data_IF_467651092401
#
_entry.id   IF_467651092401
#
_cell.length_a   1.000
_cell.length_b   1.000
_cell.length_c   1.000
_cell.angle_alpha   90.00
_cell.angle_beta   90.00
_cell.angle_gamma   90.00
#
_symmetry.space_group_name_H-M   'P 1'
#
loop_
_entity.id
_entity.type
_entity.pdbx_description
1 polymer ?
#
# COMPACT_ATOMS: atom_id res chain seq x y z
N UNK A 1 36.18 31.55 -2.52
CA UNK A 1 35.32 31.80 -3.12
C UNK A 1 35.52 30.22 -4.32
N UNK A 2 34.79 29.21 -3.86
CA UNK A 2 34.82 28.26 -4.84
C UNK A 2 33.56 27.67 -4.74
N UNK A 3 32.07 27.59 -4.80
CA UNK A 3 31.12 26.71 -4.06
C UNK A 3 30.97 26.30 -5.99
N UNK A 4 30.63 24.89 -5.56
CA UNK A 4 29.96 24.01 -6.73
C UNK A 4 30.75 22.56 -6.75
N UNK A 5 29.55 21.67 -6.48
CA UNK A 5 28.20 21.09 -6.42
C UNK A 5 28.17 20.22 -5.66
N UNK A 6 26.87 20.05 -4.59
CA UNK A 6 26.28 18.73 -4.44
C UNK A 6 25.48 18.45 -5.35
N UNK A 7 25.91 17.44 -5.78
CA UNK A 7 24.82 16.87 -6.86
C UNK A 7 23.63 15.58 -6.12
N UNK A 8 22.88 16.45 -6.52
CA UNK A 8 21.46 16.36 -6.13
C UNK A 8 21.24 14.92 -6.57
N UNK A 9 21.51 14.12 -5.37
CA UNK A 9 20.64 12.24 -5.87
C UNK A 9 19.15 12.81 -5.81
N UNK A 10 18.94 12.60 -6.76
CA UNK A 10 17.18 11.92 -7.11
C UNK A 10 16.89 11.37 -6.56
N UNK A 11 15.94 11.18 -5.52
CA UNK A 11 15.76 10.46 -4.19
C UNK A 11 14.92 9.46 -5.06
N UNK A 12 15.28 8.00 -5.32
CA UNK A 12 14.27 7.29 -6.11
C UNK A 12 13.64 6.66 -4.90
N UNK A 13 12.93 6.89 -3.87
CA UNK A 13 12.40 5.75 -2.81
C UNK A 13 11.12 7.19 -2.86
N UNK A 14 10.49 6.92 -3.85
CA UNK A 14 9.33 7.50 -3.97
C UNK A 14 8.34 6.37 -4.59
N UNK A 15 7.23 5.83 -3.78
CA UNK A 15 5.93 5.39 -4.79
C UNK A 15 5.17 5.93 -5.87
N UNK A 16 5.24 5.37 -6.70
CA UNK A 16 4.54 6.00 -7.92
C UNK A 16 3.36 5.34 -8.32
N UNK A 17 2.23 5.62 -8.44
CA UNK A 17 0.87 5.09 -9.11
C UNK A 17 1.16 4.38 -10.12
N UNK A 18 1.52 5.57 -11.17
CA UNK A 18 1.53 5.13 -12.65
C UNK A 18 2.97 4.36 -13.08
N UNK A 19 4.09 4.23 -12.17
CA UNK A 19 4.76 3.84 -12.52
C UNK A 19 4.60 2.02 -11.99
N UNK A 20 3.86 2.30 -10.76
CA UNK A 20 3.45 0.69 -10.37
C UNK A 20 2.57 -0.27 -11.72
N UNK A 21 1.37 0.79 -11.98
CA UNK A 21 0.24 0.03 -13.12
C UNK A 21 0.85 -0.08 -14.37
N UNK A 22 2.18 0.80 -14.58
CA UNK A 22 2.74 0.45 -16.09
C UNK A 22 3.40 -1.07 -16.21
N UNK A 23 3.22 -1.64 -14.93
CA UNK A 23 4.22 -2.81 -14.75
C UNK A 23 3.48 -4.05 -14.41
N UNK A 24 1.88 -3.70 -13.97
CA UNK A 24 0.99 -4.62 -13.78
C UNK A 24 0.43 -5.52 -14.78
N UNK A 25 0.03 -6.61 -14.77
CA UNK A 25 -0.43 -7.29 -15.69
C UNK A 25 -1.62 -6.32 -16.72
N UNK A 26 -1.84 -6.62 -18.02
CA UNK A 26 -3.04 -6.19 -18.71
C UNK A 26 -4.17 -6.20 -18.10
N UNK A 27 -4.41 -7.05 -17.55
CA UNK A 27 -5.99 -7.84 -16.93
C UNK A 27 -6.44 -7.38 -15.65
N UNK A 28 -5.34 -6.49 -15.10
CA UNK A 28 -5.18 -5.85 -13.53
C UNK A 28 -6.16 -4.93 -14.03
N UNK A 29 -7.40 -4.82 -12.93
CA UNK A 29 -8.73 -4.13 -13.21
C UNK A 29 -8.55 -3.08 -11.91
N UNK A 30 -8.05 -3.22 -10.78
CA UNK A 30 -8.07 -2.56 -9.61
C UNK A 30 -7.14 -1.35 -9.40
N UNK A 31 -7.57 -0.19 -8.76
CA UNK A 31 -7.01 1.12 -8.42
C UNK A 31 -5.69 0.76 -7.69
N UNK A 32 -4.53 2.00 -8.12
CA UNK A 32 -3.27 2.04 -7.19
C UNK A 32 -3.86 3.21 -6.45
N UNK A 33 -3.81 3.26 -5.27
CA UNK A 33 -3.66 4.50 -4.43
C UNK A 33 -2.71 4.63 -3.80
N UNK A 34 -1.56 5.69 -4.13
CA UNK A 34 -0.20 5.59 -3.23
C UNK A 34 -0.49 7.28 -2.67
N UNK A 35 -0.24 6.85 -1.18
CA UNK A 35 -0.44 8.09 -0.18
C UNK A 35 1.16 8.40 0.20
N UNK A 36 1.15 10.10 0.69
CA UNK A 36 2.57 10.14 1.25
C UNK A 36 2.70 9.46 2.68
N UNK A 37 1.47 9.78 3.40
CA UNK A 37 1.19 9.10 4.88
C UNK A 37 -0.20 8.99 5.12
N UNK A 38 -0.32 8.06 6.30
CA UNK A 38 -1.65 7.59 6.32
C UNK A 38 -1.81 7.23 7.93
N UNK A 39 -2.86 7.31 8.42
CA UNK A 39 -3.49 6.60 9.84
C UNK A 39 -2.88 5.35 9.46
N UNK A 40 -3.88 4.83 8.53
CA UNK A 40 -3.38 3.12 8.58
C UNK A 40 -4.05 2.85 7.27
N UNK A 41 -3.36 1.89 6.28
CA UNK A 41 -3.63 1.75 4.88
C UNK A 41 -5.08 0.43 4.88
N UNK A 42 -4.99 -0.07 6.06
CA UNK A 42 -5.96 -0.76 6.25
C UNK A 42 -7.27 -0.50 6.76
N UNK A 43 -7.43 0.59 7.10
CA UNK A 43 -8.27 1.93 7.81
C UNK A 43 -8.92 2.38 6.48
N UNK A 44 -7.99 2.66 5.42
CA UNK A 44 -8.41 3.36 4.41
C UNK A 44 -8.88 2.19 3.09
N UNK A 45 -8.42 1.23 2.88
CA UNK A 45 -9.24 0.01 2.79
C UNK A 45 -10.76 -0.30 3.04
N UNK A 46 -10.78 -0.39 4.32
CA UNK A 46 -12.17 -0.65 4.91
C UNK A 46 -13.01 0.19 4.41
N UNK A 47 -12.76 1.56 4.50
CA UNK A 47 -13.50 2.88 4.15
C UNK A 47 -14.24 2.82 2.46
N UNK A 48 -13.74 2.15 1.70
CA UNK A 48 -14.02 1.89 0.38
C UNK A 48 -14.32 0.32 -0.69
N UNK A 49 -13.89 -0.24 0.50
CA UNK A 49 -14.09 -1.79 0.23
C UNK A 49 -15.28 -2.44 -0.39
N UNK A 50 -16.37 -1.51 -0.10
CA UNK A 50 -17.92 -1.98 -0.27
C UNK A 50 -17.97 -1.45 -2.00
N UNK A 51 -17.33 -0.56 -2.45
CA UNK A 51 -17.20 0.38 -4.05
C UNK A 51 -15.86 0.08 -5.28
N UNK A 52 -14.76 0.04 -4.15
CA UNK A 52 -13.47 -0.16 -5.05
C UNK A 52 -13.58 -1.76 -5.62
N UNK A 53 -12.81 -1.76 -7.09
CA UNK A 53 -12.86 -3.25 -7.76
C UNK A 53 -11.52 -3.71 -6.89
N UNK A 54 -12.02 -5.18 -6.99
CA UNK A 54 -11.28 -6.25 -6.91
C UNK A 54 -9.61 -5.97 -7.23
N UNK A 55 -8.71 -6.26 -6.65
CA UNK A 55 -7.24 -5.71 -6.79
C UNK A 55 -6.81 -3.97 -5.69
N UNK A 56 -7.82 -3.46 -5.49
CA UNK A 56 -7.53 -2.44 -5.36
C UNK A 56 -6.93 -1.82 -4.06
N UNK A 57 -5.36 -1.23 -5.02
CA UNK A 57 -4.29 -1.86 -3.93
C UNK A 57 -3.74 -0.22 -3.39
N UNK A 58 -3.83 0.21 -1.50
CA UNK A 58 -3.56 1.34 -0.92
C UNK A 58 -2.04 0.96 -0.67
N UNK A 59 -0.96 1.83 -1.26
CA UNK A 59 -0.12 2.18 -0.51
C UNK A 59 0.59 3.27 -0.10
N UNK A 60 1.28 3.20 1.34
CA UNK A 60 2.08 4.70 1.95
C UNK A 60 3.41 4.65 2.50
N UNK A 61 3.89 5.82 2.47
CA UNK A 61 5.57 5.50 2.31
C UNK A 61 5.45 5.30 4.06
N UNK A 62 4.45 5.76 4.88
CA UNK A 62 3.89 5.96 6.48
C UNK A 62 2.83 5.58 7.11
N UNK A 63 3.08 5.21 7.89
CA UNK A 63 1.60 5.11 8.77
C UNK A 63 1.59 5.68 10.17
N UNK A 64 0.54 6.51 10.52
CA UNK A 64 0.89 7.25 11.77
C UNK A 64 -0.07 6.64 13.40
N UNK A 65 -0.76 5.46 12.99
CA UNK A 65 -1.49 4.89 13.38
C UNK A 65 -1.89 3.17 13.45
N UNK A 66 -0.58 2.60 12.53
CA UNK A 66 -0.47 1.56 12.32
C UNK A 66 -1.26 0.29 12.63
N UNK A 67 -1.58 -0.86 12.39
CA UNK A 67 -2.58 -1.55 13.33
C UNK A 67 -1.92 -3.01 13.41
N UNK A 68 -1.26 -3.56 14.19
CA UNK A 68 -1.04 -5.15 14.04
C UNK A 68 -2.05 -6.29 14.50
N UNK A 69 -2.17 -7.22 14.33
CA UNK A 69 -3.12 -8.04 15.09
C UNK A 69 -3.27 -7.87 16.76
N UNK A 70 -4.67 -8.29 17.02
CA UNK A 70 -4.93 -8.10 18.02
C UNK A 70 -5.38 -7.03 18.41
N UNK A 71 -4.85 -5.74 17.72
CA UNK A 71 -5.46 -4.33 18.29
C UNK A 71 -3.97 -4.04 18.69
N UNK A 72 -2.69 -4.49 18.58
CA UNK A 72 -1.15 -4.25 18.91
C UNK A 72 -0.50 -3.02 17.60
N UNK A 73 0.12 -1.82 18.39
CA UNK A 73 0.72 -0.53 17.22
C UNK A 73 1.58 -1.64 16.39
N UNK A 74 1.29 -1.10 15.18
CA UNK A 74 2.18 -1.46 14.00
C UNK A 74 3.66 -0.27 13.56
N UNK A 75 4.54 -0.26 14.14
CA UNK A 75 5.58 1.10 13.73
C UNK A 75 6.14 1.08 12.00
N UNK A 76 5.61 1.92 11.45
CA UNK A 76 5.47 2.24 10.15
C UNK A 76 6.05 3.21 9.89
N UNK A 77 7.65 3.64 9.57
CA UNK A 77 7.82 5.04 9.83
C UNK A 77 8.50 5.27 7.91
N UNK A 78 8.66 6.45 7.44
CA UNK A 78 8.20 6.09 6.51
C UNK A 78 10.36 6.10 5.62
N UNK A 79 9.66 5.25 4.23
CA UNK A 79 10.71 5.04 3.57
C UNK A 79 10.77 3.33 3.85
N UNK A 80 8.86 2.91 3.92
CA UNK A 80 8.45 1.67 4.16
C UNK A 80 7.56 1.38 3.30
N UNK A 81 7.20 0.09 2.72
CA UNK A 81 6.20 0.06 1.90
C UNK A 81 4.83 -0.62 2.75
N UNK A 82 4.42 0.00 2.92
CA UNK A 82 2.90 0.07 3.39
C UNK A 82 1.86 -0.37 3.05
N UNK A 83 1.04 -1.36 2.71
CA UNK A 83 -0.11 -1.63 1.36
C UNK A 83 -1.07 -2.59 2.06
N UNK A 84 -2.27 -2.28 1.36
CA UNK A 84 -3.67 -3.18 1.69
C UNK A 84 -4.17 -3.40 0.26
N UNK A 85 -4.79 -4.57 0.03
CA UNK A 85 -4.67 -5.08 -1.14
C UNK A 85 -6.60 -5.20 -0.07
N UNK A 86 -7.76 -4.93 -1.27
CA UNK A 86 -9.13 -5.12 -1.51
C UNK A 86 -9.18 -6.29 -2.51
N UNK A 87 -9.33 -7.63 -1.65
CA UNK A 87 -9.60 -8.82 -2.52
C UNK A 87 -11.45 -9.11 -2.03
N UNK A 88 -12.12 -9.20 -3.67
CA UNK A 88 -13.37 -9.58 -3.57
C UNK A 88 -13.68 -11.45 -4.03
N UNK A 89 -13.73 -11.79 -2.89
CA UNK A 89 -13.43 -13.36 -3.27
C UNK A 89 -14.66 -14.45 -2.75
N UNK A 90 -14.82 -15.75 -3.56
CA UNK A 90 -16.07 -16.32 -3.34
C UNK A 90 -15.14 -17.59 -3.03
N UNK A 91 -15.29 -16.99 -1.75
CA UNK A 91 -14.71 -18.63 -0.53
C UNK A 91 -15.85 -18.84 0.47
N UNK A 92 -15.30 -19.88 1.17
CA UNK A 92 -16.03 -20.20 2.35
C UNK A 92 -15.10 -19.12 3.40
N UNK A 93 -16.40 -18.94 4.78
CA UNK A 93 -15.42 -18.04 5.56
C UNK A 93 -13.90 -18.94 6.21
N UNK A 94 -14.22 -20.50 6.47
CA UNK A 94 -13.27 -21.39 6.95
C UNK A 94 -11.71 -20.97 6.25
N UNK A 95 -12.00 -20.61 4.64
CA UNK A 95 -10.58 -20.51 3.72
C UNK A 95 -9.81 -19.64 4.09
N UNK A 96 -10.95 -18.50 4.66
CA UNK A 96 -10.04 -17.12 4.72
C UNK A 96 -8.75 -17.10 5.47
N UNK A 97 -8.41 -18.16 6.29
CA UNK A 97 -7.01 -18.19 6.79
C UNK A 97 -6.18 -18.28 6.07
N UNK A 98 -6.38 -19.07 4.86
CA UNK A 98 -5.06 -19.57 3.84
C UNK A 98 -5.22 -18.15 2.71
N UNK A 99 -5.70 -16.91 2.91
CA UNK A 99 -5.18 -15.74 2.00
C UNK A 99 -4.20 -14.79 2.98
N UNK A 100 -4.31 -15.12 4.79
CA UNK A 100 -3.07 -15.03 5.17
C UNK A 100 -1.86 -15.66 5.19
N UNK A 101 -1.71 -17.06 4.87
CA UNK A 101 -0.77 -17.74 4.51
C UNK A 101 -0.40 -18.02 3.88
N UNK A 102 -0.50 -17.60 2.59
CA UNK A 102 -0.42 -16.99 1.26
C UNK A 102 0.28 -15.64 0.69
N UNK A 103 0.17 -14.68 1.84
CA UNK A 103 0.76 -12.99 1.98
C UNK A 103 1.94 -13.42 2.37
#
# INVERSE_FOLDING_TARGET
>A
MKNATASEKKNTNILSADAIKSLLPEDFSGDIIVLETTESTNLDAAKIVKTAPHGTTILADAQTAGRGRLGRSFFAPSGGIYMSVILHLNLAFSDAVLITTAA
#
